data_IF_816507117603
#
_entry.id   IF_816507117603
#
_cell.length_a   1.000
_cell.length_b   1.000
_cell.length_c   1.000
_cell.angle_alpha   90.00
_cell.angle_beta   90.00
_cell.angle_gamma   90.00
#
_symmetry.space_group_name_H-M   'P 1'
#
loop_
_entity.id
_entity.type
_entity.pdbx_description
1 polymer ?
#
# COMPACT_ATOMS: atom_id res chain seq x y z
N UNK A 1 -5.06 -5.13 -8.12
CA UNK A 1 -6.35 -4.25 -7.36
C UNK A 1 -6.09 -3.17 -6.87
N UNK A 2 -7.28 -1.79 -7.27
CA UNK A 2 -6.90 -0.44 -7.29
C UNK A 2 -7.42 -0.29 -5.80
N UNK A 3 -6.87 0.94 -5.16
CA UNK A 3 -7.06 1.04 -3.80
C UNK A 3 -6.44 2.68 -3.93
N UNK A 4 -7.07 3.29 -2.25
CA UNK A 4 -6.73 4.73 -2.17
C UNK A 4 -5.73 4.23 -0.96
N UNK A 5 -4.83 5.29 -0.76
CA UNK A 5 -3.67 4.95 0.31
C UNK A 5 -3.26 5.87 0.80
N UNK A 6 -3.05 5.95 2.42
CA UNK A 6 -1.96 6.96 3.33
C UNK A 6 -0.67 6.15 3.31
N UNK A 7 0.26 6.66 2.89
CA UNK A 7 1.76 6.70 3.16
C UNK A 7 2.29 7.26 4.27
N UNK A 8 2.67 6.86 5.54
CA UNK A 8 2.97 7.56 6.57
C UNK A 8 4.59 6.75 6.87
N UNK A 9 5.71 8.48 7.49
CA UNK A 9 6.89 7.74 7.61
C UNK A 9 6.72 7.60 8.86
N UNK A 10 7.72 6.31 9.58
CA UNK A 10 7.75 6.23 10.81
C UNK A 10 9.05 6.36 11.75
N UNK A 11 9.12 7.79 11.99
CA UNK A 11 10.39 8.15 12.63
C UNK A 11 10.40 8.04 14.20
N UNK A 12 11.73 8.08 15.04
CA UNK A 12 11.07 8.97 16.26
C UNK A 12 10.70 10.47 16.36
N UNK A 13 10.85 11.50 15.41
CA UNK A 13 11.32 12.89 15.57
C UNK A 13 10.02 13.29 14.53
N UNK A 14 9.80 12.86 13.23
CA UNK A 14 8.99 13.78 12.40
C UNK A 14 8.30 12.58 11.38
N UNK A 15 6.66 13.20 11.37
CA UNK A 15 5.59 12.18 10.57
C UNK A 15 5.42 12.84 9.28
N UNK A 16 5.62 12.51 8.35
CA UNK A 16 5.25 12.20 6.87
C UNK A 16 4.47 12.02 6.66
N UNK A 17 3.16 12.51 6.55
CA UNK A 17 1.63 11.36 5.91
C UNK A 17 1.17 12.21 4.65
N UNK A 18 1.35 11.17 3.45
CA UNK A 18 1.05 11.47 2.12
C UNK A 18 -0.41 10.62 1.52
N UNK A 19 -1.09 11.26 1.14
CA UNK A 19 -2.16 10.41 0.35
C UNK A 19 -2.55 10.21 -1.05
N UNK A 20 -2.56 9.19 -1.34
CA UNK A 20 -2.12 8.72 -2.76
C UNK A 20 -3.72 8.02 -3.15
N UNK A 21 -4.18 8.10 -4.51
CA UNK A 21 -5.68 7.18 -4.57
C UNK A 21 -4.90 7.06 -6.09
N UNK A 22 -5.45 5.58 -6.35
CA UNK A 22 -5.74 4.37 -7.77
C UNK A 22 -4.38 4.19 -7.95
N UNK A 23 -4.00 3.67 -6.51
CA UNK A 23 -2.86 3.00 -6.41
C UNK A 23 -2.60 1.49 -6.11
N UNK A 24 -1.63 0.87 -7.34
CA UNK A 24 -1.88 -0.47 -7.51
C UNK A 24 -1.23 -1.54 -6.38
N UNK A 25 -1.88 -2.28 -5.62
CA UNK A 25 -1.01 -2.26 -4.04
C UNK A 25 -0.71 -3.78 -4.67
N UNK A 26 -0.87 -4.31 -6.01
CA UNK A 26 -0.36 -5.75 -6.33
C UNK A 26 1.52 -5.72 -5.92
N UNK A 27 1.69 -4.74 -5.94
CA UNK A 27 3.26 -4.64 -5.96
C UNK A 27 4.03 -5.47 -4.18
N UNK A 28 2.81 -5.08 -3.51
CA UNK A 28 3.28 -5.08 -1.89
C UNK A 28 2.53 -6.07 -1.49
N UNK A 29 1.79 -6.90 -2.46
CA UNK A 29 1.17 -8.51 -1.63
C UNK A 29 2.63 -9.08 -0.79
N UNK A 30 3.98 -9.41 -1.17
CA UNK A 30 4.38 -10.32 -0.75
C UNK A 30 4.71 -9.53 0.89
N UNK A 31 4.31 -8.50 1.12
CA UNK A 31 4.69 -8.06 2.81
C UNK A 31 3.42 -7.29 3.40
N UNK A 32 2.13 -7.96 2.85
CA UNK A 32 1.05 -7.68 3.64
C UNK A 32 0.98 -8.81 4.48
N UNK A 33 1.05 -8.11 5.61
CA UNK A 33 1.38 -9.26 7.09
C UNK A 33 -0.13 -9.87 7.17
N UNK A 34 -1.14 -9.72 6.69
CA UNK A 34 -2.54 -10.44 7.04
C UNK A 34 -3.84 -10.55 6.04
N UNK A 35 -3.29 -10.40 4.24
CA UNK A 35 -4.52 -10.72 3.90
C UNK A 35 -5.22 -11.92 3.29
N UNK A 36 -4.48 -13.03 4.12
CA UNK A 36 -4.83 -14.24 3.70
C UNK A 36 -4.95 -15.14 5.00
N UNK A 37 -4.81 -14.81 6.29
CA UNK A 37 -5.31 -15.06 7.60
C UNK A 37 -6.02 -15.46 8.35
N UNK A 38 -7.48 -14.86 7.78
CA UNK A 38 -9.00 -15.06 8.02
C UNK A 38 -9.83 -15.20 7.30
N UNK A 39 -10.70 -15.73 6.90
CA UNK A 39 -11.36 -16.69 7.70
C UNK A 39 -12.65 -17.64 6.61
N UNK A 40 -13.12 -18.69 6.61
CA UNK A 40 -14.30 -18.90 6.19
C UNK A 40 -15.54 -18.30 5.97
N UNK A 41 -15.42 -17.41 6.47
CA UNK A 41 -16.81 -16.19 6.65
C UNK A 41 -16.81 -15.70 5.16
N UNK A 42 -17.86 -15.70 4.34
CA UNK A 42 -18.23 -15.46 3.00
C UNK A 42 -18.49 -14.05 3.12
N UNK A 43 -18.79 -13.40 4.38
CA UNK A 43 -19.82 -11.61 4.82
C UNK A 43 -18.90 -10.64 5.19
N UNK A 44 -17.71 -11.21 5.05
CA UNK A 44 -16.55 -10.35 5.10
C UNK A 44 -15.80 -9.65 4.45
N UNK A 45 -16.12 -8.07 4.01
CA UNK A 45 -15.31 -8.03 2.95
C UNK A 45 -14.46 -6.83 3.94
N UNK A 46 -13.11 -7.20 3.75
CA UNK A 46 -11.88 -6.66 4.45
C UNK A 46 -11.14 -5.75 3.55
N UNK A 47 -11.80 -4.30 3.29
CA UNK A 47 -11.45 -3.67 2.35
C UNK A 47 -10.45 -2.63 3.17
N UNK A 48 -9.77 -3.22 3.91
CA UNK A 48 -8.65 -2.49 4.12
C UNK A 48 -6.96 -3.34 4.98
N UNK A 49 -6.48 -2.67 4.96
CA UNK A 49 -5.22 -2.90 4.61
C UNK A 49 -4.02 -2.28 5.42
N UNK A 50 -3.11 -2.51 5.86
CA UNK A 50 -1.69 -1.85 6.72
C UNK A 50 -1.16 -2.91 6.30
N UNK A 51 0.73 -1.64 5.82
CA UNK A 51 2.09 -2.49 5.44
C UNK A 51 3.15 -1.75 6.09
N UNK A 52 3.84 -2.70 6.58
CA UNK A 52 4.78 -1.90 7.05
C UNK A 52 6.04 -2.52 6.20
N UNK A 53 7.17 -1.26 5.57
CA UNK A 53 7.84 -1.31 4.85
C UNK A 53 9.29 -0.37 5.43
N UNK A 54 10.16 -1.16 4.98
CA UNK A 54 11.65 -0.88 5.37
C UNK A 54 12.45 -0.67 3.99
N UNK A 55 13.39 0.12 3.98
CA UNK A 55 14.29 0.26 2.82
C UNK A 55 14.73 -0.98 2.02
N UNK A 56 14.89 -1.96 3.25
CA UNK A 56 15.23 -3.26 1.92
C UNK A 56 14.41 -3.82 1.57
N UNK A 57 12.99 -4.06 2.27
CA UNK A 57 11.74 -4.65 1.65
C UNK A 57 11.76 -4.06 0.40
N UNK A 58 11.81 -2.95 0.67
CA UNK A 58 11.29 -2.01 -1.17
C UNK A 58 12.75 -2.45 -2.23
N UNK A 59 13.50 -2.82 -1.93
CA UNK A 59 14.20 -3.12 -3.01
C UNK A 59 14.66 -4.76 -3.16
N UNK A 60 13.64 -5.64 -2.61
CA UNK A 60 13.44 -7.22 -2.38
C UNK A 60 11.89 -6.66 -3.70
N UNK A 61 11.62 -5.66 -4.32
CA UNK A 61 10.20 -6.12 -5.36
C UNK A 61 10.98 -6.11 -6.55
N UNK A 62 10.35 -7.45 -7.13
CA UNK A 62 10.76 -7.61 -8.36
C UNK A 62 9.49 -6.73 -9.41
N UNK A 63 10.98 -5.54 -9.70
CA UNK A 63 10.43 -4.68 -10.99
C UNK A 63 10.60 -5.20 -12.42
N UNK A 64 10.93 -6.58 -12.43
CA UNK A 64 11.31 -6.60 -13.85
C UNK A 64 10.22 -6.84 -15.28
N UNK A 65 8.81 -6.88 -14.30
CA UNK A 65 7.15 -7.17 -15.02
C UNK A 65 6.10 -6.21 -14.69
N UNK A 66 6.41 -5.04 -14.11
CA UNK A 66 5.55 -4.34 -13.67
C UNK A 66 5.41 -2.66 -14.36
N UNK A 67 4.20 -2.08 -14.72
CA UNK A 67 4.25 -1.29 -15.08
C UNK A 67 4.98 -0.24 -15.27
N UNK A 68 5.21 1.09 -15.76
CA UNK A 68 5.82 2.13 -15.49
C UNK A 68 5.48 3.53 -14.52
N UNK A 69 3.98 3.18 -14.35
CA UNK A 69 3.49 4.00 -13.38
C UNK A 69 3.46 3.30 -12.01
N UNK A 70 3.45 1.91 -12.17
CA UNK A 70 4.26 1.12 -10.46
C UNK A 70 5.38 1.46 -10.22
N UNK A 71 6.69 1.56 -11.35
CA UNK A 71 8.05 2.13 -11.35
C UNK A 71 8.23 3.43 -10.82
N UNK A 72 7.20 4.16 -11.38
CA UNK A 72 7.56 5.73 -10.66
C UNK A 72 6.78 5.88 -9.11
N UNK A 73 5.78 4.91 -8.58
CA UNK A 73 5.54 4.90 -7.51
C UNK A 73 6.44 4.34 -6.50
N UNK A 74 6.96 3.08 -7.00
CA UNK A 74 8.24 2.78 -5.88
C UNK A 74 9.09 3.95 -5.84
N UNK A 75 9.62 4.64 -7.11
CA UNK A 75 11.05 5.67 -6.79
C UNK A 75 10.35 6.81 -5.90
N UNK A 76 9.04 7.36 -6.35
CA UNK A 76 8.86 8.27 -4.64
C UNK A 76 8.41 7.45 -3.52
N UNK A 77 8.18 6.30 -3.04
CA UNK A 77 8.43 5.42 -1.89
C UNK A 77 9.94 5.91 -1.65
N UNK A 78 10.78 5.57 -2.05
CA UNK A 78 12.43 5.06 -2.49
C UNK A 78 12.73 6.75 -1.85
N UNK A 79 12.29 7.71 -2.33
CA UNK A 79 12.64 9.16 -2.46
C UNK A 79 12.46 10.16 -1.01
N UNK A 80 11.00 8.84 -0.53
CA UNK A 80 10.58 9.20 0.69
C UNK A 80 11.50 9.06 1.88
N UNK A 81 12.13 7.84 1.67
CA UNK A 81 13.01 7.15 2.53
C UNK A 81 14.09 8.17 2.65
N UNK A 82 14.68 8.58 1.65
CA UNK A 82 16.10 9.55 1.61
C UNK A 82 15.48 11.12 1.73
N UNK A 83 14.30 11.48 1.67
CA UNK A 83 14.22 12.63 2.09
C UNK A 83 13.88 12.96 3.68
N UNK A 84 13.11 12.01 4.42
CA UNK A 84 13.38 12.13 5.48
C UNK A 84 13.88 11.01 6.62
N UNK A 85 14.95 10.48 5.71
CA UNK A 85 15.41 9.99 6.84
C UNK A 85 14.84 8.79 7.88
N UNK A 86 13.66 8.55 7.55
CA UNK A 86 12.62 7.25 8.05
C UNK A 86 13.27 6.03 8.23
N UNK A 87 13.15 5.11 9.16
CA UNK A 87 13.18 4.18 9.31
C UNK A 87 12.58 3.09 8.34
N UNK A 88 11.09 3.30 8.54
CA UNK A 88 10.28 2.43 7.76
C UNK A 88 9.03 3.44 7.76
N UNK A 89 8.57 2.96 6.50
CA UNK A 89 7.09 3.29 5.88
C UNK A 89 5.94 2.62 6.15
N UNK A 90 4.81 2.94 7.01
CA UNK A 90 3.51 2.65 6.69
C UNK A 90 2.41 2.94 5.76
N UNK A 91 1.72 1.80 4.85
CA UNK A 91 1.21 2.31 4.14
C UNK A 91 -0.17 1.49 4.55
N UNK A 92 -1.35 2.04 5.13
CA UNK A 92 -2.44 1.85 4.59
C UNK A 92 -3.28 2.22 3.22
N UNK A 93 -4.21 1.38 3.44
CA UNK A 93 -4.84 1.21 2.61
C UNK A 93 -6.64 0.93 2.51
N UNK A 94 -7.10 1.67 1.86
CA UNK A 94 -8.52 1.11 1.34
C UNK A 94 -9.07 0.63 0.35
N UNK A 95 -9.16 -0.37 0.08
CA UNK A 95 -9.90 -1.08 -1.44
C UNK A 95 -10.67 -0.76 -1.72
N UNK A 96 -10.95 -0.51 -3.30
CA UNK A 96 -12.18 0.33 -3.82
C UNK A 96 -13.29 -0.47 -4.17
N UNK A 97 -14.48 -0.94 -3.10
CA UNK A 97 -15.37 -1.46 -3.71
C UNK A 97 -16.02 -0.55 -4.57
N UNK A 98 -16.00 -1.17 -6.15
CA UNK A 98 -17.38 -0.72 -6.79
C UNK A 98 -18.67 -1.24 -6.51
N UNK A 99 -19.22 -0.07 -5.82
CA UNK A 99 -20.58 -0.30 -6.30
C UNK A 99 -21.48 0.00 -7.71
N UNK A 100 -22.23 -1.26 -7.68
CA UNK A 100 -22.81 -0.79 -9.49
C UNK A 100 -24.30 -0.20 -8.69
N UNK A 101 -24.29 0.85 -9.71
CA UNK A 101 -25.21 1.81 -9.18
C UNK A 101 -26.73 1.07 -8.94
N UNK A 102 -26.76 0.33 -9.52
CA UNK A 102 -27.92 -0.84 -9.29
C UNK A 102 -28.48 -1.39 -8.44
N UNK A 103 -27.22 -1.66 -7.69
CA UNK A 103 -27.53 -2.15 -5.95
C UNK A 103 -27.69 -0.94 -5.12
N UNK A 104 -27.65 0.24 -5.20
CA UNK A 104 -28.53 1.19 -4.44
C UNK A 104 -29.80 1.46 -4.80
N UNK A 105 -30.62 0.73 -3.74
CA UNK A 105 -31.99 1.14 -3.79
C UNK A 105 -32.60 2.26 -3.24
#
# INVERSE_FOLDING_TARGET
MLCNISISTINDENQLTIHKSNCNVNLFYPFINELMLFDTDEDFLHDEFCIRLSKEDLNQINTSNIKEEDKKFLNEISELFNKTKCKSVEIDGRFRRFIQIGELN
#
